data_IF_604723048406
#
_entry.id   IF_604723048406
#
_cell.length_a   1.000
_cell.length_b   1.000
_cell.length_c   1.000
_cell.angle_alpha   90.00
_cell.angle_beta   90.00
_cell.angle_gamma   90.00
#
_symmetry.space_group_name_H-M   'P 1'
#
loop_
_entity.id
_entity.type
_entity.pdbx_description
1 polymer ?
#
# COMPACT_ATOMS: atom_id res chain seq x y z
N UNK A 1 13.57 5.79 5.44
CA UNK A 1 12.39 6.46 4.95
C UNK A 1 11.38 7.27 5.75
N UNK A 2 11.23 8.37 5.27
CA UNK A 2 9.82 9.22 5.92
C UNK A 2 8.29 9.56 5.02
N UNK A 3 8.24 9.06 4.50
CA UNK A 3 7.01 8.71 3.00
C UNK A 3 6.74 7.72 3.40
N UNK A 4 5.48 7.60 2.84
CA UNK A 4 4.77 6.19 3.18
C UNK A 4 5.17 5.71 2.01
N UNK A 5 4.39 4.25 2.66
CA UNK A 5 4.98 2.93 1.94
C UNK A 5 3.80 1.63 1.55
N UNK A 6 3.66 0.92 1.05
CA UNK A 6 2.98 -0.57 0.63
C UNK A 6 3.71 -1.20 0.08
N UNK A 7 3.32 -2.74 -0.06
CA UNK A 7 3.77 -3.62 -0.54
C UNK A 7 2.65 -4.30 -1.36
N UNK A 8 3.08 -4.98 -2.62
CA UNK A 8 2.22 -5.53 -3.42
C UNK A 8 2.29 -7.07 -3.19
N UNK A 9 1.29 -7.83 -2.97
CA UNK A 9 1.60 -9.34 -2.82
C UNK A 9 1.30 -10.28 -3.78
N UNK A 10 1.93 -10.62 -4.24
CA UNK A 10 2.00 -11.85 -5.49
C UNK A 10 1.83 -13.21 -5.28
N UNK A 11 0.81 -14.24 -5.90
CA UNK A 11 0.75 -15.52 -5.74
C UNK A 11 2.26 -16.36 -6.09
N UNK A 12 2.41 -15.84 -7.24
CA UNK A 12 3.88 -16.86 -7.69
C UNK A 12 4.93 -16.08 -7.82
N UNK A 13 5.90 -17.61 -7.40
CA UNK A 13 7.87 -16.70 -6.87
C UNK A 13 8.28 -15.86 -8.05
N UNK A 14 8.82 -15.14 -8.20
CA UNK A 14 9.83 -14.61 -9.37
C UNK A 14 11.07 -15.38 -9.79
N UNK A 15 11.25 -15.84 -10.99
CA UNK A 15 12.42 -16.24 -11.56
C UNK A 15 13.52 -14.63 -11.68
N UNK A 16 14.94 -14.97 -11.89
CA UNK A 16 15.54 -13.69 -12.54
C UNK A 16 14.88 -12.61 -13.51
N UNK A 17 14.36 -13.30 -14.48
CA UNK A 17 13.72 -12.99 -15.84
C UNK A 17 12.62 -12.83 -15.73
N UNK A 18 11.62 -12.76 -14.71
CA UNK A 18 10.50 -11.94 -13.88
C UNK A 18 11.09 -10.42 -13.76
N UNK A 19 11.99 -10.49 -12.62
CA UNK A 19 12.63 -9.33 -12.45
C UNK A 19 12.93 -8.44 -13.51
N UNK A 20 14.15 -8.95 -14.75
CA UNK A 20 14.31 -8.34 -15.53
C UNK A 20 13.25 -7.73 -16.21
N UNK A 21 12.07 -8.60 -16.38
CA UNK A 21 11.15 -8.11 -17.46
C UNK A 21 10.07 -7.03 -16.36
N UNK A 22 10.33 -6.83 -15.18
CA UNK A 22 9.39 -5.81 -14.21
C UNK A 22 10.55 -4.62 -14.37
N UNK A 23 11.62 -4.64 -14.14
CA UNK A 23 12.59 -3.21 -14.29
C UNK A 23 12.03 -2.81 -16.15
N UNK A 24 12.26 -3.55 -16.94
CA UNK A 24 12.33 -3.00 -18.25
C UNK A 24 10.50 -2.13 -18.47
N UNK A 25 9.82 -2.82 -17.47
CA UNK A 25 8.28 -2.40 -17.59
C UNK A 25 8.30 -1.10 -16.71
N UNK A 26 9.15 -1.08 -15.63
CA UNK A 26 9.17 0.12 -14.92
C UNK A 26 10.17 1.15 -15.40
N UNK A 27 10.83 1.15 -16.13
CA UNK A 27 11.51 1.94 -17.42
C UNK A 27 10.31 3.05 -18.09
N UNK A 28 9.63 2.47 -18.55
CA UNK A 28 8.83 2.68 -19.36
C UNK A 28 8.30 3.89 -18.65
N UNK A 29 7.50 4.23 -17.74
CA UNK A 29 7.37 5.39 -16.73
C UNK A 29 8.18 5.63 -15.57
N UNK A 30 9.19 5.18 -15.09
CA UNK A 30 10.54 5.46 -14.64
C UNK A 30 11.32 5.95 -14.94
N UNK A 31 13.10 6.75 -14.23
CA UNK A 31 14.25 6.45 -14.56
C UNK A 31 14.68 5.43 -13.25
N UNK A 32 15.55 4.81 -13.81
CA UNK A 32 16.17 4.87 -12.29
C UNK A 32 17.38 5.39 -11.90
N UNK A 33 17.47 5.50 -10.78
CA UNK A 33 18.48 6.35 -10.20
C UNK A 33 20.25 5.46 -9.46
N UNK A 34 20.01 5.20 -8.33
CA UNK A 34 20.74 4.37 -6.97
C UNK A 34 20.06 3.37 -6.83
N UNK A 35 21.15 2.15 -6.53
CA UNK A 35 20.19 1.05 -6.20
C UNK A 35 18.88 0.68 -6.67
N UNK A 36 17.88 0.53 -5.91
CA UNK A 36 16.30 0.47 -6.32
C UNK A 36 15.57 1.75 -5.71
N UNK A 37 16.18 2.76 -6.21
CA UNK A 37 15.56 4.28 -6.03
C UNK A 37 15.41 4.67 -7.81
N UNK A 38 13.73 5.16 -7.83
CA UNK A 38 13.16 5.37 -9.24
C UNK A 38 12.88 6.49 -9.17
N UNK A 39 12.81 7.69 -10.00
CA UNK A 39 12.10 9.08 -10.55
C UNK A 39 10.86 8.36 -11.34
N UNK A 40 9.95 9.43 -11.14
CA UNK A 40 8.42 9.31 -11.84
C UNK A 40 9.29 10.46 -12.86
N UNK A 41 9.01 9.70 -14.45
CA UNK A 41 9.39 10.16 -15.68
C UNK A 41 7.51 10.19 -16.27
N UNK A 42 7.32 9.45 -17.03
CA UNK A 42 5.97 9.38 -17.55
C UNK A 42 4.74 9.16 -16.52
N UNK A 43 4.26 9.59 -15.87
CA UNK A 43 2.94 9.46 -14.58
C UNK A 43 1.90 8.89 -15.31
N UNK A 44 1.33 9.27 -16.56
CA UNK A 44 0.53 8.71 -17.70
C UNK A 44 0.22 7.06 -17.64
N UNK A 45 1.34 6.71 -17.97
CA UNK A 45 2.00 5.06 -17.89
C UNK A 45 1.70 4.36 -17.09
N UNK A 46 1.51 5.08 -15.63
CA UNK A 46 0.67 4.47 -14.28
C UNK A 46 -0.77 4.81 -14.23
N UNK A 47 -1.63 5.47 -15.43
CA UNK A 47 -2.66 5.80 -15.63
C UNK A 47 -3.12 6.96 -14.54
N UNK A 48 -1.81 7.66 -13.90
CA UNK A 48 -1.86 9.22 -13.48
C UNK A 48 -2.42 10.15 -14.76
N UNK A 49 -3.16 10.68 -14.93
CA UNK A 49 -3.23 12.33 -15.72
C UNK A 49 -3.54 13.25 -15.24
N UNK A 50 -1.89 13.45 -14.61
CA UNK A 50 -1.18 15.03 -14.06
C UNK A 50 -0.06 15.46 -15.26
N UNK A 51 -0.09 16.50 -14.81
CA UNK A 51 0.80 17.95 -15.65
C UNK A 51 2.12 17.88 -14.70
N UNK A 52 3.14 17.54 -14.67
CA UNK A 52 4.36 17.60 -13.98
C UNK A 52 4.47 17.78 -12.27
N UNK A 53 4.03 16.35 -12.03
CA UNK A 53 3.92 16.48 -10.20
C UNK A 53 5.24 16.52 -9.71
N UNK A 54 4.80 16.59 -8.84
CA UNK A 54 6.28 17.13 -7.78
C UNK A 54 6.42 15.40 -6.71
N UNK A 55 7.28 14.96 -6.96
CA UNK A 55 7.99 13.87 -6.21
C UNK A 55 8.72 13.75 -5.84
N UNK A 56 9.42 13.01 -4.67
CA UNK A 56 10.79 12.60 -4.56
C UNK A 56 10.88 11.07 -5.37
N UNK A 57 11.97 10.40 -4.98
CA UNK A 57 12.26 9.26 -5.43
C UNK A 57 11.55 8.34 -4.82
N UNK A 58 11.11 7.10 -5.13
CA UNK A 58 10.29 5.98 -5.02
C UNK A 58 11.12 4.82 -4.75
N UNK A 59 11.44 4.00 -3.48
CA UNK A 59 12.11 2.56 -3.40
C UNK A 59 11.09 1.66 -4.24
N UNK A 60 11.95 0.67 -5.17
CA UNK A 60 11.01 -0.30 -5.46
C UNK A 60 11.43 -1.50 -5.53
N UNK A 61 11.54 -2.48 -4.52
CA UNK A 61 12.17 -3.61 -4.32
C UNK A 61 11.47 -4.90 -4.39
N UNK A 62 11.91 -5.59 -5.23
CA UNK A 62 10.71 -7.06 -5.49
C UNK A 62 11.43 -7.63 -4.96
N UNK A 63 11.42 -8.76 -3.87
CA UNK A 63 11.73 -9.56 -2.96
C UNK A 63 11.29 -11.05 -3.24
N UNK A 64 11.51 -12.15 -2.13
CA UNK A 64 10.68 -13.24 -1.98
C UNK A 64 10.10 -13.00 -0.60
N UNK A 65 8.52 -13.29 -0.64
CA UNK A 65 7.72 -12.70 0.66
C UNK A 65 8.07 -13.57 2.01
N UNK A 66 7.99 -13.22 2.81
CA UNK A 66 7.93 -14.33 4.57
C UNK A 66 7.49 -13.44 5.54
N UNK A 67 7.01 -14.01 6.41
CA UNK A 67 6.59 -13.82 6.99
C UNK A 67 6.98 -14.02 8.38
N UNK A 68 7.32 -13.01 9.60
CA UNK A 68 8.14 -13.48 10.65
C UNK A 68 7.13 -14.00 11.67
N UNK A 69 5.97 -13.69 11.83
CA UNK A 69 4.85 -14.46 12.49
C UNK A 69 3.90 -15.07 11.91
N UNK A 70 4.05 -16.65 12.07
CA UNK A 70 3.56 -17.69 12.19
C UNK A 70 1.75 -17.43 11.95
N UNK A 71 1.43 -16.99 12.91
CA UNK A 71 0.09 -16.88 12.92
C UNK A 71 -0.98 -15.39 12.57
N UNK A 72 0.19 -14.67 12.07
CA UNK A 72 0.23 -13.10 11.32
C UNK A 72 0.00 -14.50 9.56
N UNK A 73 0.63 -14.92 9.23
CA UNK A 73 0.99 -15.93 7.94
C UNK A 73 -0.40 -16.37 8.02
N UNK A 74 -0.98 -17.15 8.99
CA UNK A 74 -2.10 -17.87 8.72
C UNK A 74 -3.28 -17.10 8.37
N UNK A 75 -3.32 -16.06 9.39
CA UNK A 75 -4.37 -15.03 9.03
C UNK A 75 -4.75 -14.27 7.48
N UNK A 76 -3.27 -13.97 6.96
CA UNK A 76 -3.03 -13.36 5.81
C UNK A 76 -3.85 -14.29 4.68
N UNK A 77 -3.24 -15.78 4.68
CA UNK A 77 -3.23 -16.63 3.71
C UNK A 77 -4.60 -16.92 3.59
N UNK A 78 -5.30 -17.26 4.68
CA UNK A 78 -6.88 -17.54 4.70
C UNK A 78 -7.89 -16.11 4.31
N UNK A 79 -7.71 -14.87 4.67
CA UNK A 79 -8.07 -13.74 4.12
C UNK A 79 -8.26 -13.70 2.91
N UNK A 80 -6.82 -13.70 2.19
CA UNK A 80 -6.25 -13.29 0.82
C UNK A 80 -6.70 -14.89 -0.18
N UNK A 81 -6.81 -15.93 0.34
CA UNK A 81 -7.29 -17.17 -0.74
C UNK A 81 -5.80 -17.59 -1.32
N UNK A 82 -4.55 -16.86 -0.97
CA UNK A 82 -3.48 -17.59 -1.47
C UNK A 82 -2.40 -17.19 -0.65
N UNK A 83 -0.98 -18.15 -0.48
CA UNK A 83 -0.06 -17.24 0.16
C UNK A 83 0.91 -17.01 -0.83
N UNK A 84 1.25 -15.30 -0.26
CA UNK A 84 2.11 -14.74 -1.46
C UNK A 84 3.39 -15.51 -1.44
N UNK A 85 4.32 -15.31 -2.62
CA UNK A 85 5.48 -16.02 -3.13
C UNK A 85 6.58 -15.01 -3.36
N UNK A 86 6.08 -13.76 -3.82
CA UNK A 86 6.72 -12.33 -3.80
C UNK A 86 6.12 -11.38 -2.92
N UNK A 87 7.30 -10.22 -2.94
CA UNK A 87 6.60 -9.14 -2.84
C UNK A 87 7.61 -8.04 -3.42
N UNK A 88 6.51 -6.80 -3.60
CA UNK A 88 7.21 -5.69 -4.52
C UNK A 88 7.07 -4.74 -3.29
N UNK A 89 7.85 -4.22 -2.20
CA UNK A 89 7.99 -3.11 -1.34
C UNK A 89 8.15 -1.98 -2.16
N UNK A 90 7.44 -1.04 -2.19
CA UNK A 90 7.12 0.27 -2.58
C UNK A 90 7.18 1.39 -1.37
N UNK A 91 8.22 2.16 -1.38
CA UNK A 91 8.36 3.15 -0.15
C UNK A 91 8.83 4.77 -0.79
N UNK A 92 7.84 5.75 -0.14
CA UNK A 92 8.62 7.30 -1.21
C UNK A 92 9.25 7.29 -0.20
N UNK A 93 10.54 8.27 -0.63
CA UNK A 93 11.59 9.63 -0.05
C UNK A 93 11.09 10.12 0.72
N UNK A 94 9.73 11.10 0.12
CA UNK A 94 9.14 12.41 0.70
C UNK A 94 7.84 11.55 0.88
N UNK A 95 7.01 13.00 1.86
CA UNK A 95 5.86 12.50 1.99
C UNK A 95 4.54 13.40 1.42
N UNK A 96 5.01 14.60 0.10
CA UNK A 96 4.30 15.31 -0.65
C UNK A 96 3.03 14.31 -0.48
N UNK A 97 2.07 15.04 -1.01
CA UNK A 97 0.52 14.60 -2.03
C UNK A 97 0.70 14.11 -2.79
N UNK A 98 1.91 14.37 -3.58
CA UNK A 98 2.21 13.73 -5.21
C UNK A 98 2.75 12.53 -4.82
N UNK A 99 3.86 12.37 -3.62
CA UNK A 99 4.08 11.23 -2.91
C UNK A 99 3.69 10.02 -2.99
N UNK A 100 2.32 10.29 -2.24
CA UNK A 100 1.23 9.47 -1.83
C UNK A 100 0.16 8.71 -3.18
N UNK A 101 0.65 9.89 -4.02
CA UNK A 101 -0.50 9.21 -5.86
C UNK A 101 0.30 8.49 -6.51
N UNK A 102 1.74 9.15 -6.56
CA UNK A 102 2.32 7.95 -7.24
C UNK A 102 2.95 6.38 -6.82
N UNK A 103 3.57 6.76 -5.24
CA UNK A 103 2.98 5.33 -4.82
C UNK A 103 1.56 4.51 -4.85
N UNK A 104 0.59 5.36 -4.92
CA UNK A 104 -0.96 4.24 -4.47
C UNK A 104 -0.77 4.31 -6.69
N UNK A 105 -0.56 5.00 -7.37
CA UNK A 105 -0.61 4.82 -8.79
C UNK A 105 0.29 3.50 -9.37
N UNK A 106 1.14 3.52 -8.61
CA UNK A 106 2.10 2.68 -8.60
C UNK A 106 1.97 1.40 -8.38
N UNK A 107 1.60 1.02 -6.92
CA UNK A 107 0.92 -0.41 -6.45
C UNK A 107 -0.59 -0.80 -7.35
N UNK A 108 -1.26 -0.10 -8.03
CA UNK A 108 -2.25 -0.21 -8.62
C UNK A 108 -1.67 -0.79 -10.17
N UNK A 109 -0.97 -0.27 -10.34
CA UNK A 109 -0.18 -0.83 -12.09
C UNK A 109 0.77 -2.05 -11.78
N UNK A 110 1.19 -2.16 -10.54
CA UNK A 110 1.85 -3.71 -10.39
C UNK A 110 1.04 -4.41 -9.56
N UNK A 111 -0.09 -4.51 -9.17
CA UNK A 111 -0.97 -5.14 -9.05
C UNK A 111 -1.91 -5.68 -9.84
N UNK A 112 -2.08 -4.81 -10.76
CA UNK A 112 -3.24 -5.01 -11.91
C UNK A 112 -2.62 -5.60 -12.91
N UNK A 113 -1.04 -5.86 -13.13
CA UNK A 113 -0.31 -6.35 -14.11
C UNK A 113 0.28 -7.68 -13.99
N UNK A 114 0.17 -7.97 -12.58
CA UNK A 114 0.81 -8.88 -12.33
C UNK A 114 -0.20 -10.35 -11.43
N UNK A 115 -1.40 -9.70 -11.10
CA UNK A 115 -2.55 -10.56 -10.53
C UNK A 115 -2.51 -10.09 -9.03
N UNK A 116 -1.81 -9.07 -8.50
CA UNK A 116 -1.75 -9.00 -6.47
C UNK A 116 -2.55 -8.44 -5.89
N UNK A 117 -2.47 -8.58 -4.76
CA UNK A 117 -3.37 -7.77 -4.03
C UNK A 117 -2.03 -6.57 -3.54
N UNK A 118 -3.17 -5.57 -2.62
CA UNK A 118 -1.96 -4.35 -1.95
C UNK A 118 -1.96 -4.57 -0.52
N UNK A 119 -0.83 -4.45 -0.19
CA UNK A 119 -1.15 -4.32 1.55
C UNK A 119 -0.75 -3.29 1.34
N UNK A 120 -1.48 -2.19 2.60
CA UNK A 120 -0.99 -0.97 2.82
C UNK A 120 -0.31 -0.66 4.06
N UNK A 121 0.15 -1.88 4.26
CA UNK A 121 1.91 -1.60 5.71
C UNK A 121 0.37 -0.83 6.95
N UNK A 122 -1.04 -0.94 6.83
CA UNK A 122 -1.66 -0.05 8.05
C UNK A 122 -2.71 -0.27 7.26
N UNK A 123 -3.87 0.60 9.06
CA UNK A 123 -5.05 0.62 8.67
C UNK A 123 -5.15 1.96 7.08
N UNK A 124 -6.35 1.95 6.49
CA UNK A 124 -6.67 2.89 5.24
C UNK A 124 -6.80 3.84 6.29
N UNK A 125 -6.04 5.29 5.80
CA UNK A 125 -5.52 6.48 6.65
C UNK A 125 -6.64 7.40 6.23
N UNK A 126 -7.42 7.45 7.00
CA UNK A 126 -9.31 7.63 6.92
C UNK A 126 -9.07 8.74 8.10
N UNK A 127 -9.37 10.18 8.03
CA UNK A 127 -9.22 11.09 8.60
C UNK A 127 -10.34 10.81 10.28
N UNK A 128 -9.40 10.74 11.25
CA UNK A 128 -10.47 10.85 12.59
C UNK A 128 -11.43 11.62 12.51
N UNK A 129 -12.73 11.55 12.96
CA UNK A 129 -13.97 12.11 13.49
C UNK A 129 -13.28 13.87 14.05
N UNK A 130 -14.19 15.27 13.71
CA UNK A 130 -14.11 15.88 13.85
C UNK A 130 -13.90 16.28 15.41
N UNK A 131 -13.01 16.68 16.27
CA UNK A 131 -13.00 16.70 17.34
C UNK A 131 -12.26 15.70 18.14
N UNK A 132 -11.84 15.05 17.32
CA UNK A 132 -10.96 14.01 18.48
C UNK A 132 -9.42 13.85 17.70
N UNK A 133 -8.58 14.05 18.80
CA UNK A 133 -7.40 14.33 18.13
C UNK A 133 -7.00 12.63 17.84
N UNK A 134 -6.05 12.61 17.12
CA UNK A 134 -5.28 10.95 16.82
C UNK A 134 -4.88 10.53 17.72
N UNK A 135 -4.09 11.51 18.83
CA UNK A 135 -3.44 11.14 20.18
C UNK A 135 -4.57 10.76 21.04
N UNK A 136 -5.57 11.29 21.42
CA UNK A 136 -6.90 10.88 22.22
C UNK A 136 -7.84 9.65 21.99
N UNK A 137 -7.58 9.46 20.94
CA UNK A 137 -8.12 8.30 20.12
C UNK A 137 -7.37 6.76 20.65
N UNK A 138 -6.02 6.78 20.39
CA UNK A 138 -5.49 6.10 20.71
C UNK A 138 -5.60 5.67 22.53
N UNK A 139 -6.04 6.77 23.03
CA UNK A 139 -5.71 6.87 24.73
C UNK A 139 -7.27 6.31 25.31
N UNK A 140 -8.01 6.56 24.76
CA UNK A 140 -9.51 6.29 24.90
C UNK A 140 -9.74 5.10 24.07
N UNK A 141 -10.17 3.74 24.33
CA UNK A 141 -10.49 3.13 23.82
C UNK A 141 -11.93 2.80 22.49
N UNK A 142 -12.69 4.11 23.30
CA UNK A 142 -14.02 4.32 22.63
C UNK A 142 -13.84 5.12 21.25
N UNK A 143 -12.62 5.86 21.23
CA UNK A 143 -12.30 6.79 19.90
C UNK A 143 -11.85 5.73 19.09
N UNK A 144 -10.96 4.99 19.51
CA UNK A 144 -10.52 3.58 18.64
C UNK A 144 -11.71 2.86 17.57
N UNK A 145 -12.44 2.50 18.64
CA UNK A 145 -13.53 1.61 18.17
C UNK A 145 -14.64 2.70 16.98
N UNK A 146 -15.23 3.73 17.36
CA UNK A 146 -15.33 4.65 16.19
C UNK A 146 -14.65 5.24 15.16
N UNK A 147 -13.59 5.37 15.37
CA UNK A 147 -12.33 5.54 13.95
C UNK A 147 -12.71 3.95 13.09
N UNK A 148 -12.55 2.66 13.80
CA UNK A 148 -12.10 1.76 13.13
C UNK A 148 -13.86 1.92 12.06
N UNK A 149 -14.89 1.56 12.97
CA UNK A 149 -16.27 2.10 12.21
C UNK A 149 -16.19 2.78 11.10
N UNK A 150 -15.79 4.16 11.39
CA UNK A 150 -15.52 4.72 10.55
C UNK A 150 -14.71 4.35 8.94
N UNK A 151 -13.84 3.91 8.99
CA UNK A 151 -12.62 3.32 8.40
C UNK A 151 -13.29 1.73 7.52
N UNK A 152 -14.24 1.05 8.28
CA UNK A 152 -15.02 0.20 7.46
C UNK A 152 -16.14 0.80 6.64
N UNK A 153 -16.52 1.96 7.40
CA UNK A 153 -17.35 2.61 6.21
C UNK A 153 -17.02 2.59 5.23
N UNK A 154 -16.01 3.75 5.31
CA UNK A 154 -15.07 4.35 3.72
C UNK A 154 -14.69 3.07 2.81
N UNK A 155 -14.30 2.07 3.45
CA UNK A 155 -14.15 0.50 3.01
C UNK A 155 -15.04 0.32 1.79
N UNK A 156 -16.25 0.26 2.76
CA UNK A 156 -17.81 0.07 2.05
C UNK A 156 -18.20 0.75 0.51
N UNK A 157 -17.69 1.84 1.03
CA UNK A 157 -18.32 2.81 0.07
C UNK A 157 -17.56 2.74 -1.06
N UNK A 158 -15.84 2.53 -0.99
CA UNK A 158 -15.29 3.09 -1.98
C UNK A 158 -15.15 1.50 -2.99
N UNK A 159 -16.26 0.39 -2.54
CA UNK A 159 -15.96 -0.73 -3.62
C UNK A 159 -14.91 -1.22 -3.44
N UNK A 160 -14.44 -2.73 -4.63
CA UNK A 160 -13.52 -3.47 -4.36
C UNK A 160 -13.83 -4.35 -3.42
N UNK A 161 -12.54 -4.93 -3.22
CA UNK A 161 -11.83 -6.17 -2.16
C UNK A 161 -11.42 -5.46 -0.98
N UNK A 162 -11.28 -5.80 0.79
CA UNK A 162 -10.62 -5.42 1.41
C UNK A 162 -10.70 -6.53 2.21
N UNK A 163 -9.32 -6.66 3.09
CA UNK A 163 -8.70 -7.56 4.45
C UNK A 163 -8.56 -7.26 5.74
N UNK A 164 -8.94 -7.11 6.77
CA UNK A 164 -8.43 -6.56 8.08
C UNK A 164 -7.10 -7.88 8.21
N UNK A 165 -6.26 -8.03 8.24
CA UNK A 165 -5.70 -8.85 8.76
C UNK A 165 -4.94 -8.58 10.07
N UNK A 166 -5.26 -8.89 11.34
CA UNK A 166 -4.72 -8.65 12.60
C UNK A 166 -2.94 -9.28 12.97
N UNK A 167 -2.24 -8.63 13.71
CA UNK A 167 -1.36 -8.36 13.93
C UNK A 167 -0.51 -8.31 15.19
N UNK A 168 0.51 -8.93 16.09
CA UNK A 168 0.97 -8.64 17.21
C UNK A 168 1.94 -7.57 16.64
N UNK A 169 1.65 -6.36 17.84
CA UNK A 169 2.92 -5.01 18.04
C UNK A 169 4.20 -5.74 18.89
N UNK A 170 5.36 -5.33 18.51
CA UNK A 170 6.68 -4.96 19.44
C UNK A 170 6.00 -4.95 21.02
N UNK A 171 5.07 -4.17 21.09
CA UNK A 171 4.12 -3.94 22.70
C UNK A 171 3.19 -4.87 23.32
N UNK A 172 3.22 -5.99 22.10
CA UNK A 172 2.24 -6.98 23.02
C UNK A 172 0.65 -6.43 22.69
N UNK A 173 0.22 -5.92 21.76
CA UNK A 173 -1.01 -5.39 21.28
C UNK A 173 -1.36 -5.55 20.06
N UNK A 174 -2.46 -6.36 19.54
CA UNK A 174 -2.98 -6.00 18.28
C UNK A 174 -3.49 -5.09 17.55
N UNK A 175 -2.64 -5.11 16.84
CA UNK A 175 -2.89 -4.17 15.77
C UNK A 175 -3.47 -4.88 13.95
N UNK A 176 -4.33 -3.90 13.62
CA UNK A 176 -4.77 -4.09 11.94
C UNK A 176 -3.64 -3.50 10.97
N UNK A 177 -3.81 -4.15 9.89
CA UNK A 177 -3.84 -3.70 8.76
C UNK A 177 -4.46 -3.80 7.61
N UNK A 178 -4.50 -3.32 6.55
CA UNK A 178 -5.44 -3.85 5.48
C UNK A 178 -4.71 -4.38 4.16
N UNK A 179 -5.11 -5.67 3.37
CA UNK A 179 -4.85 -6.09 1.97
C UNK A 179 -6.00 -5.79 1.56
N UNK A 180 -6.34 -4.74 0.31
CA UNK A 180 -7.22 -4.22 -0.56
C UNK A 180 -6.33 -4.85 -2.07
N UNK A 181 -7.39 -5.13 -2.86
CA UNK A 181 -7.46 -5.13 -4.42
C UNK A 181 -7.15 -3.60 -5.11
N UNK A 182 -6.30 -3.88 -6.30
CA UNK A 182 -6.25 -2.62 -6.86
C UNK A 182 -7.47 -1.70 -7.58
N UNK A 183 -8.74 -2.23 -7.55
CA UNK A 183 -9.98 -1.66 -7.37
C UNK A 183 -10.06 -0.72 -6.52
N UNK A 184 -10.32 -1.11 -5.34
CA UNK A 184 -10.61 -0.14 -4.06
C UNK A 184 -9.57 0.83 -4.39
N UNK A 185 -8.03 0.44 -4.17
CA UNK A 185 -7.15 1.70 -4.10
C UNK A 185 -7.41 2.43 -5.16
N UNK A 186 -7.87 2.22 -6.45
CA UNK A 186 -7.99 3.74 -7.79
C UNK A 186 -9.51 4.10 -7.04
N UNK A 187 -10.20 3.67 -6.54
CA UNK A 187 -11.34 4.64 -5.67
C UNK A 187 -10.80 5.96 -4.57
N UNK A 188 -9.87 5.08 -3.92
CA UNK A 188 -9.50 5.75 -2.62
C UNK A 188 -8.74 7.02 -3.10
N UNK A 189 -7.84 6.57 -4.66
CA UNK A 189 -6.80 7.80 -5.00
C UNK A 189 -7.71 9.06 -5.65
N UNK A 190 -9.22 8.57 -5.51
CA UNK A 190 -10.53 9.87 -6.00
C UNK A 190 -11.11 10.43 -4.51
N UNK A 191 -10.52 9.56 -3.89
CA UNK A 191 -11.45 10.65 -2.12
C UNK A 191 -10.79 11.56 -2.16
N UNK A 192 -11.34 12.92 -1.65
CA UNK A 192 -10.88 13.72 -1.44
C UNK A 192 -9.93 13.78 -0.09
N UNK A 193 -10.10 12.66 0.93
CA UNK A 193 -9.47 12.76 1.99
C UNK A 193 -7.88 11.85 1.34
N UNK A 194 -8.08 11.17 0.93
CA UNK A 194 -6.65 10.25 -0.27
C UNK A 194 -5.55 10.53 0.98
N UNK A 195 -5.36 9.72 1.29
CA UNK A 195 -3.36 9.56 1.28
C UNK A 195 -3.18 7.97 1.60
N UNK A 196 -1.65 7.75 1.71
CA UNK A 196 -1.16 6.26 1.56
C UNK A 196 -0.74 6.03 3.39
N UNK A 197 -0.40 4.71 3.70
CA UNK A 197 -0.38 4.86 4.96
C UNK A 197 1.68 5.38 5.17
N UNK A 198 1.95 5.74 6.12
CA UNK A 198 2.80 6.15 6.09
C UNK A 198 3.77 5.32 8.11
#
# INVERSE_FOLDING_TARGET
VSGPCAAVLLPDSWTPSHGELFRVWLAQALTKETGDWWLLREPYRLGWQVVSPTTGPMLVEPGDWASEDQDEEACLVRAVGFRPATEVLLAAATNGLDDHRFLAHLAVATARRYGGLIDLTGQLPVPPPLGVRALDAVESGVGMAQWQARVRETLRMLGGTWQEIPYLTDRGTTAIYHVVDPDLLAAWLTHPDFRMVK
#
